data_IF_697331118490
#
_entry.id   IF_697331118490
#
_cell.length_a   1.000
_cell.length_b   1.000
_cell.length_c   1.000
_cell.angle_alpha   90.00
_cell.angle_beta   90.00
_cell.angle_gamma   90.00
#
_symmetry.space_group_name_H-M   'P 1'
#
loop_
_entity.id
_entity.type
_entity.pdbx_description
1 polymer ?
#
# COMPACT_ATOMS: atom_id res chain seq x y z
N UNK A 1 11.48 -3.47 6.44
CA UNK A 1 11.03 -4.86 6.09
C UNK A 1 9.81 -4.96 5.07
N UNK A 2 8.88 -4.94 5.77
CA UNK A 2 7.47 -5.06 4.66
C UNK A 2 7.70 -4.16 3.51
N UNK A 3 8.10 -2.94 3.90
CA UNK A 3 7.76 -2.07 2.36
C UNK A 3 8.95 -2.80 1.49
N UNK A 4 9.99 -3.18 1.74
CA UNK A 4 10.77 -4.02 0.96
C UNK A 4 10.25 -4.79 0.35
N UNK A 5 9.99 -6.14 0.77
CA UNK A 5 8.65 -6.66 0.61
C UNK A 5 8.00 -6.51 -0.36
N UNK A 6 6.83 -5.16 -0.05
CA UNK A 6 5.58 -5.12 -0.81
C UNK A 6 6.39 -4.53 -2.86
N UNK A 7 7.13 -3.75 -2.71
CA UNK A 7 7.98 -3.10 -3.66
C UNK A 7 9.12 -4.17 -4.43
N UNK A 8 9.53 -5.06 -3.57
CA UNK A 8 10.25 -5.94 -4.10
C UNK A 8 9.66 -7.48 -5.25
N UNK A 9 8.26 -7.89 -4.72
CA UNK A 9 7.72 -8.41 -5.13
C UNK A 9 7.15 -7.68 -6.51
N UNK A 10 6.64 -6.39 -6.37
CA UNK A 10 6.00 -5.86 -7.37
C UNK A 10 6.90 -5.56 -8.84
N UNK A 11 8.49 -5.49 -8.40
CA UNK A 11 9.00 -5.34 -9.56
C UNK A 11 9.46 -7.15 -10.06
N UNK A 12 9.45 -8.00 -8.79
CA UNK A 12 9.94 -9.15 -9.07
C UNK A 12 8.71 -10.08 -10.37
N UNK A 13 7.44 -9.42 -10.01
CA UNK A 13 6.01 -10.09 -10.47
C UNK A 13 6.70 -10.47 -12.16
N UNK A 14 6.89 -9.49 -13.30
CA UNK A 14 7.11 -10.23 -14.54
C UNK A 14 7.98 -11.40 -14.72
N UNK A 15 9.37 -11.73 -13.66
CA UNK A 15 10.60 -12.33 -13.98
C UNK A 15 9.47 -13.70 -13.35
N UNK A 16 8.87 -13.58 -12.08
CA UNK A 16 8.01 -14.30 -11.80
C UNK A 16 7.30 -15.18 -12.80
N UNK A 17 6.00 -14.30 -13.66
CA UNK A 17 5.34 -14.56 -14.37
C UNK A 17 6.37 -15.41 -15.56
N UNK A 18 7.48 -15.06 -16.15
CA UNK A 18 7.52 -15.95 -17.20
C UNK A 18 8.10 -17.29 -16.90
N UNK A 19 8.94 -17.12 -15.43
CA UNK A 19 9.48 -18.44 -14.80
C UNK A 19 8.11 -19.48 -14.55
N UNK A 20 6.70 -19.58 -14.11
CA UNK A 20 6.00 -19.83 -14.58
C UNK A 20 4.93 -20.13 -15.46
N UNK A 21 5.03 -19.23 -16.64
CA UNK A 21 4.67 -19.15 -17.88
C UNK A 21 3.20 -18.64 -17.48
N UNK A 22 3.04 -17.78 -17.08
CA UNK A 22 2.05 -16.88 -16.83
C UNK A 22 1.57 -15.83 -17.86
N UNK A 23 -0.07 -15.79 -17.89
CA UNK A 23 -0.23 -14.38 -18.53
C UNK A 23 -0.46 -13.38 -17.51
N UNK A 24 -1.33 -12.43 -18.41
CA UNK A 24 -0.89 -11.21 -17.62
C UNK A 24 -2.40 -11.56 -16.57
N UNK A 25 -3.50 -12.28 -17.18
CA UNK A 25 -4.64 -12.71 -15.87
C UNK A 25 -3.71 -13.26 -14.32
N UNK A 26 -2.74 -14.65 -14.98
CA UNK A 26 -2.56 -15.23 -14.32
C UNK A 26 -1.37 -14.21 -12.97
N UNK A 27 -0.37 -13.40 -13.36
CA UNK A 27 0.52 -12.67 -12.91
C UNK A 27 -0.54 -11.49 -11.80
N UNK A 28 -1.83 -11.16 -12.65
CA UNK A 28 -2.56 -10.49 -11.56
C UNK A 28 -3.49 -11.13 -10.34
N UNK A 29 -3.80 -12.43 -10.64
CA UNK A 29 -4.13 -13.49 -9.72
C UNK A 29 -2.96 -13.84 -8.55
N UNK A 30 -1.95 -13.76 -9.10
CA UNK A 30 -0.87 -13.75 -7.65
C UNK A 30 -0.31 -12.61 -7.03
N UNK A 31 -0.68 -11.62 -7.68
CA UNK A 31 -0.55 -10.34 -7.56
C UNK A 31 -1.64 -10.11 -6.26
N UNK A 32 -2.73 -10.65 -6.51
CA UNK A 32 -4.03 -10.43 -5.96
C UNK A 32 -4.14 -11.38 -4.71
N UNK A 33 -4.17 -12.51 -4.65
CA UNK A 33 -3.61 -13.50 -3.99
C UNK A 33 -3.08 -12.83 -2.20
N UNK A 34 -1.86 -12.47 -2.56
CA UNK A 34 -1.49 -11.52 -1.51
C UNK A 34 -1.99 -10.73 -1.03
N UNK A 35 -3.04 -9.43 -1.97
CA UNK A 35 -3.30 -8.35 -0.95
C UNK A 35 -4.85 -8.93 -0.52
N UNK A 36 -6.16 -9.92 -1.10
CA UNK A 36 -6.53 -10.92 0.19
C UNK A 36 -6.13 -11.35 1.00
N UNK A 37 -4.82 -11.77 0.96
CA UNK A 37 -4.44 -12.09 2.26
C UNK A 37 -4.49 -11.51 3.24
N UNK A 38 -4.21 -10.33 2.83
CA UNK A 38 -3.36 -9.05 3.53
C UNK A 38 -4.58 -8.35 4.04
N UNK A 39 -5.45 -8.27 3.47
CA UNK A 39 -6.97 -7.95 3.80
C UNK A 39 -7.52 -8.52 4.93
N UNK A 40 -7.74 -9.91 5.08
CA UNK A 40 -8.14 -10.98 5.55
C UNK A 40 -7.19 -10.96 7.30
N UNK A 41 -6.18 -10.64 7.21
CA UNK A 41 -5.60 -10.50 8.39
C UNK A 41 -5.51 -9.72 9.55
N UNK A 42 -5.91 -8.85 9.50
CA UNK A 42 -6.64 -7.80 10.25
C UNK A 42 -7.94 -8.20 10.87
N UNK A 43 -8.79 -9.18 10.30
CA UNK A 43 -9.62 -9.07 10.76
C UNK A 43 -9.81 -10.49 11.53
N UNK A 44 -9.14 -11.60 11.29
CA UNK A 44 -8.84 -12.60 11.97
C UNK A 44 -7.80 -12.52 12.97
N UNK A 45 -6.61 -11.48 12.98
CA UNK A 45 -5.83 -11.97 14.02
C UNK A 45 -5.86 -10.25 14.80
N UNK A 46 -6.94 -9.70 14.19
CA UNK A 46 -6.65 -8.01 15.71
C UNK A 46 -7.24 -8.82 16.55
N UNK A 47 -8.60 -9.52 16.61
CA UNK A 47 -9.18 -10.22 17.95
C UNK A 47 -8.08 -11.51 18.94
N UNK A 48 -7.04 -11.71 17.69
CA UNK A 48 -6.49 -12.58 18.55
C UNK A 48 -5.05 -12.10 19.45
N UNK A 49 -5.14 -10.52 18.74
CA UNK A 49 -3.07 -10.31 19.17
C UNK A 49 -3.82 -9.33 20.87
N UNK A 50 -5.10 -9.14 20.68
CA UNK A 50 -5.30 -8.53 22.12
C UNK A 50 -6.08 -9.81 22.80
N UNK A 51 -5.99 -11.04 23.13
CA UNK A 51 -6.48 -11.88 23.29
C UNK A 51 -4.69 -12.64 23.30
N UNK A 52 -4.15 -13.06 22.58
CA UNK A 52 -2.26 -13.54 23.54
C UNK A 52 -1.97 -13.03 23.70
N UNK A 53 -1.83 -11.70 23.32
CA UNK A 53 -0.83 -10.57 23.08
C UNK A 53 -0.28 -10.31 22.42
N UNK A 54 0.50 -9.25 22.39
CA UNK A 54 0.79 -8.70 20.53
C UNK A 54 2.36 -9.18 20.70
N UNK A 55 3.21 -9.38 21.46
CA UNK A 55 4.11 -9.94 21.71
C UNK A 55 4.66 -11.44 20.98
N UNK A 56 3.80 -12.10 21.79
CA UNK A 56 3.50 -13.57 20.95
C UNK A 56 2.99 -13.57 19.47
N UNK A 57 1.89 -13.05 18.90
CA UNK A 57 1.53 -12.87 17.82
C UNK A 57 2.92 -12.50 16.57
N UNK A 58 3.44 -11.18 16.80
CA UNK A 58 4.56 -10.80 16.10
C UNK A 58 5.62 -11.94 15.97
N UNK A 59 5.73 -13.05 17.33
CA UNK A 59 7.10 -13.56 16.92
C UNK A 59 6.22 -15.10 16.16
N UNK A 60 4.84 -15.44 16.58
CA UNK A 60 4.42 -16.19 15.67
C UNK A 60 4.75 -15.96 14.19
N UNK A 61 3.72 -14.86 13.73
CA UNK A 61 4.19 -14.36 12.59
C UNK A 61 5.23 -13.76 11.49
N UNK A 62 6.27 -13.55 12.52
CA UNK A 62 7.95 -13.63 11.95
C UNK A 62 8.07 -14.99 11.69
N UNK A 63 7.92 -15.63 12.49
CA UNK A 63 8.05 -17.46 12.13
C UNK A 63 7.37 -17.63 11.36
N UNK A 64 6.51 -17.52 10.96
CA UNK A 64 5.21 -18.01 9.55
C UNK A 64 5.74 -17.28 8.53
N UNK A 65 5.92 -15.94 8.47
CA UNK A 65 6.51 -15.46 7.19
C UNK A 65 7.97 -15.83 7.08
N UNK A 66 9.04 -16.06 7.42
CA UNK A 66 10.59 -17.00 7.65
C UNK A 66 10.27 -18.53 6.92
N UNK A 67 9.25 -18.91 7.36
CA UNK A 67 8.75 -20.31 6.61
C UNK A 67 8.00 -20.42 5.62
N UNK A 68 7.38 -18.93 5.23
CA UNK A 68 6.78 -18.56 4.21
C UNK A 68 8.05 -18.45 2.86
N UNK A 69 8.70 -17.18 3.21
CA UNK A 69 9.97 -16.63 2.99
C UNK A 69 11.34 -18.06 2.23
N UNK A 70 11.13 -18.66 3.10
CA UNK A 70 11.82 -19.84 2.87
C UNK A 70 11.70 -20.60 1.47
N UNK A 71 9.99 -21.51 1.96
CA UNK A 71 9.95 -22.00 0.77
C UNK A 71 9.28 -21.13 -0.27
N UNK A 72 8.97 -20.01 -0.26
CA UNK A 72 9.16 -19.13 -1.75
C UNK A 72 10.73 -18.89 -2.48
N UNK A 73 11.80 -19.14 -1.55
CA UNK A 73 13.01 -18.71 -2.47
C UNK A 73 13.34 -20.29 -2.77
N UNK A 74 12.95 -21.42 -2.47
CA UNK A 74 12.96 -22.82 -3.00
C UNK A 74 12.33 -23.42 -3.91
N UNK A 75 11.06 -22.80 -4.02
CA UNK A 75 9.57 -22.96 -4.67
C UNK A 75 9.98 -23.45 -6.44
N UNK A 76 9.84 -24.46 -6.66
CA UNK A 76 9.54 -24.88 -8.44
C UNK A 76 8.45 -24.92 -8.97
N UNK A 77 6.75 -24.67 -8.01
CA UNK A 77 5.99 -25.12 -8.48
C UNK A 77 4.84 -23.42 -8.25
N UNK A 78 4.14 -23.56 -9.03
CA UNK A 78 2.98 -22.18 -9.38
C UNK A 78 2.39 -22.37 -8.05
N UNK A 79 1.70 -23.89 -7.59
CA UNK A 79 0.72 -23.88 -6.42
C UNK A 79 1.35 -23.52 -5.44
N UNK A 80 2.38 -24.04 -4.85
CA UNK A 80 3.22 -23.50 -4.17
C UNK A 80 3.71 -22.37 -3.49
N UNK A 81 4.47 -21.48 -4.91
CA UNK A 81 4.10 -20.45 -4.65
C UNK A 81 2.94 -19.40 -4.42
N UNK A 82 1.92 -20.03 -5.32
CA UNK A 82 0.63 -19.12 -4.86
C UNK A 82 0.07 -19.74 -2.98
N UNK A 83 0.44 -20.34 -2.61
CA UNK A 83 0.47 -20.70 -1.29
C UNK A 83 1.21 -19.93 -0.40
N UNK A 84 2.46 -20.15 -0.40
CA UNK A 84 3.65 -19.41 -0.30
C UNK A 84 3.01 -17.51 -0.11
N UNK A 85 2.68 -17.56 -1.19
CA UNK A 85 2.57 -15.76 -1.23
C UNK A 85 1.37 -15.53 -0.64
N UNK A 86 0.15 -16.08 -0.40
CA UNK A 86 -0.97 -16.08 0.50
C UNK A 86 -0.86 -15.91 2.24
N UNK A 87 0.29 -16.81 2.28
CA UNK A 87 0.95 -16.83 4.25
C UNK A 87 1.85 -15.82 4.29
N UNK A 88 2.58 -15.11 3.20
CA UNK A 88 3.40 -14.16 3.37
C UNK A 88 2.66 -13.11 3.04
N UNK A 89 1.71 -12.76 2.47
CA UNK A 89 0.95 -11.65 2.65
C UNK A 89 -0.17 -11.65 4.36
N UNK A 90 -0.45 -12.58 4.61
CA UNK A 90 -1.22 -13.06 5.75
C UNK A 90 0.14 -12.32 6.90
N UNK A 91 1.07 -13.15 6.91
CA UNK A 91 2.27 -12.32 7.75
C UNK A 91 2.82 -11.05 7.85
N UNK A 92 2.58 -10.52 6.57
CA UNK A 92 3.30 -9.06 6.53
C UNK A 92 2.21 -8.20 7.67
N UNK A 93 0.99 -7.91 6.70
CA UNK A 93 0.01 -7.65 7.22
C UNK A 93 -0.26 -7.91 8.75
N UNK A 94 -0.49 -9.24 9.38
CA UNK A 94 -0.52 -8.86 10.25
C UNK A 94 0.98 -8.39 11.42
N UNK A 95 2.46 -8.41 11.03
CA UNK A 95 2.97 -8.03 11.47
C UNK A 95 3.33 -6.00 11.25
N UNK A 96 2.88 -5.82 10.30
CA UNK A 96 2.51 -4.54 10.19
C UNK A 96 1.47 -3.40 11.17
N UNK A 97 0.19 -4.13 11.28
CA UNK A 97 -0.94 -3.65 12.09
C UNK A 97 -0.91 -4.13 13.42
N UNK A 98 0.04 -5.14 13.82
CA UNK A 98 0.40 -5.56 15.09
C UNK A 98 1.37 -4.73 16.05
N UNK A 99 2.06 -4.10 15.20
CA UNK A 99 3.69 -3.59 15.63
C UNK A 99 2.99 -2.58 15.82
N UNK A 100 2.29 -1.61 14.75
CA UNK A 100 1.42 -0.13 14.97
C UNK A 100 0.68 0.31 15.68
N UNK A 101 0.15 -1.45 16.24
CA UNK A 101 -0.96 -1.33 17.87
C UNK A 101 -0.22 -1.66 19.02
N UNK A 102 0.99 -2.44 18.91
CA UNK A 102 1.96 -2.66 20.18
C UNK A 102 3.09 -1.25 19.98
N UNK A 103 3.07 -0.40 19.66
CA UNK A 103 3.89 0.97 19.33
C UNK A 103 2.61 1.65 20.01
N UNK A 104 1.63 1.91 20.10
CA UNK A 104 0.63 2.91 20.34
C UNK A 104 0.42 2.37 22.10
N UNK A 105 0.10 1.31 22.27
CA UNK A 105 0.21 0.85 23.65
C UNK A 105 1.59 0.82 24.81
N UNK A 106 3.11 0.64 23.82
CA UNK A 106 4.74 0.89 24.28
C UNK A 106 4.49 2.53 25.23
N UNK A 107 3.62 3.59 23.96
CA UNK A 107 4.28 4.70 23.85
C UNK A 107 2.58 5.77 23.44
N UNK A 108 1.77 5.27 24.98
CA UNK A 108 0.47 6.25 24.69
C UNK A 108 0.32 7.59 24.35
N UNK A 109 1.19 8.47 24.81
CA UNK A 109 1.91 10.09 24.82
C UNK A 109 2.53 10.53 23.29
N UNK A 110 3.28 9.74 23.13
CA UNK A 110 4.20 9.73 21.46
C UNK A 110 4.05 8.90 20.29
N UNK A 111 3.19 8.22 20.74
CA UNK A 111 2.94 7.01 19.90
C UNK A 111 2.26 7.44 18.12
N UNK A 112 1.95 8.51 18.15
CA UNK A 112 1.73 8.71 16.58
C UNK A 112 2.63 9.20 15.94
N UNK A 113 3.71 10.32 16.57
CA UNK A 113 5.45 10.46 16.12
C UNK A 113 6.47 9.03 15.61
N UNK A 114 5.57 8.26 16.72
CA UNK A 114 6.80 6.74 16.27
C UNK A 114 5.91 6.62 15.26
N UNK A 115 5.04 5.86 15.12
CA UNK A 115 3.81 5.31 13.77
C UNK A 115 4.40 6.25 12.83
N UNK A 116 5.27 7.33 13.06
CA UNK A 116 5.06 8.09 11.35
C UNK A 116 6.34 8.17 11.12
N UNK A 117 7.60 7.36 12.24
CA UNK A 117 8.95 7.40 11.98
C UNK A 117 8.35 5.74 11.03
N UNK A 118 7.81 4.51 11.59
CA UNK A 118 7.22 3.19 11.12
C UNK A 118 7.07 3.49 9.58
N UNK A 119 6.20 4.30 9.60
CA UNK A 119 5.49 3.81 7.78
C UNK A 119 6.91 5.06 6.80
N UNK A 120 7.75 5.69 7.32
CA UNK A 120 8.51 6.09 6.79
C UNK A 120 9.28 5.36 6.06
N UNK A 121 9.82 4.58 7.25
CA UNK A 121 10.75 3.13 7.11
C UNK A 121 9.98 2.09 6.32
N UNK A 122 9.34 2.32 5.99
CA UNK A 122 8.17 1.25 5.19
C UNK A 122 8.32 2.25 3.58
N UNK A 123 8.32 3.30 3.49
CA UNK A 123 8.69 4.19 2.61
C UNK A 123 10.00 4.25 1.21
N UNK A 124 10.79 3.78 2.70
CA UNK A 124 12.68 3.44 2.76
C UNK A 124 12.44 2.56 1.94
N UNK A 125 12.35 1.63 2.48
CA UNK A 125 11.84 -0.16 1.76
C UNK A 125 11.65 -0.60 0.50
N UNK A 126 10.42 0.48 0.23
CA UNK A 126 9.62 0.26 -0.79
C UNK A 126 10.27 1.30 -2.34
N UNK A 127 11.45 2.20 -1.59
CA UNK A 127 12.15 2.82 -2.43
C UNK A 127 13.43 1.98 -2.88
N UNK A 128 13.82 1.24 -1.49
CA UNK A 128 15.11 0.61 -1.82
C UNK A 128 15.47 -0.82 -2.78
N UNK A 129 13.72 -1.51 -2.47
CA UNK A 129 13.91 -2.51 -3.21
C UNK A 129 13.79 -3.10 -4.46
N UNK A 130 12.85 -2.23 -5.28
CA UNK A 130 12.98 -2.28 -6.55
C UNK A 130 14.66 -1.91 -7.31
N UNK A 131 15.12 -0.87 -6.81
CA UNK A 131 16.80 -0.89 -7.15
C UNK A 131 17.75 -2.04 -6.63
N UNK A 132 17.05 -2.60 -5.59
CA UNK A 132 18.32 -4.18 -5.48
C UNK A 132 17.47 -4.80 -6.44
N UNK A 133 16.39 -5.05 -6.40
CA UNK A 133 15.99 -6.71 -7.14
C UNK A 133 16.01 -6.29 -8.13
N UNK A 134 15.54 -5.34 -8.96
CA UNK A 134 15.44 -4.81 -10.17
C UNK A 134 16.69 -5.11 -11.01
N UNK A 135 17.64 -4.01 -10.51
CA UNK A 135 19.39 -4.37 -10.94
C UNK A 135 19.93 -5.63 -11.19
N UNK A 136 19.68 -6.16 -9.56
CA UNK A 136 19.82 -7.92 -9.76
C UNK A 136 19.07 -9.11 -10.90
N UNK A 137 17.75 -9.09 -11.14
CA UNK A 137 17.11 -9.39 -12.06
C UNK A 137 17.55 -8.86 -13.95
N UNK A 138 17.93 -7.97 -13.58
CA UNK A 138 18.89 -7.25 -15.35
C UNK A 138 19.61 -7.88 -15.44
N UNK A 139 20.84 -8.38 -14.38
CA UNK A 139 21.99 -8.78 -14.66
C UNK A 139 21.75 -10.95 -14.27
N UNK A 140 20.79 -10.88 -14.80
CA UNK A 140 20.35 -12.39 -15.15
C UNK A 140 20.36 -12.86 -13.87
N UNK A 141 20.06 -12.47 -12.66
CA UNK A 141 19.81 -12.99 -11.32
C UNK A 141 18.16 -13.46 -11.16
N UNK A 142 18.31 -14.13 -10.13
CA UNK A 142 16.55 -14.75 -9.88
C UNK A 142 15.88 -14.16 -8.93
N UNK A 143 14.79 -14.15 -8.94
CA UNK A 143 13.57 -13.23 -8.09
C UNK A 143 13.72 -13.74 -6.51
N UNK A 144 14.26 -14.63 -6.84
CA UNK A 144 14.54 -16.41 -5.29
C UNK A 144 15.32 -15.05 -4.37
N UNK A 145 16.24 -14.31 -4.94
CA UNK A 145 16.85 -13.59 -3.95
C UNK A 145 16.31 -12.70 -2.94
N UNK A 146 14.73 -11.78 -3.45
CA UNK A 146 14.27 -11.26 -3.04
C UNK A 146 13.59 -12.34 -1.57
N UNK A 147 13.23 -13.35 -1.65
CA UNK A 147 12.21 -13.87 -0.47
C UNK A 147 13.60 -14.99 0.57
N UNK A 148 14.86 -15.21 0.02
CA UNK A 148 16.23 -15.18 0.77
C UNK A 148 16.51 -13.75 1.52
N UNK A 149 16.75 -12.84 1.35
CA UNK A 149 16.59 -11.85 2.05
C UNK A 149 15.61 -11.02 3.04
N UNK A 150 14.48 -11.73 2.41
CA UNK A 150 12.96 -11.02 3.30
C UNK A 150 12.95 -12.42 4.61
N UNK A 151 13.67 -13.70 4.35
CA UNK A 151 13.59 -14.55 5.34
C UNK A 151 14.53 -14.44 6.19
N UNK A 152 15.63 -14.03 5.89
CA UNK A 152 16.73 -13.83 6.47
C UNK A 152 16.35 -12.60 7.78
N UNK A 153 15.57 -11.39 7.14
CA UNK A 153 15.26 -10.27 8.00
C UNK A 153 14.23 -10.91 9.27
N UNK A 154 13.66 -11.71 8.14
CA UNK A 154 12.44 -11.90 9.28
C UNK A 154 13.00 -12.81 10.52
N UNK A 155 14.03 -13.51 10.74
CA UNK A 155 14.88 -13.98 11.58
C UNK A 155 15.60 -13.09 12.42
N UNK A 156 16.19 -12.36 11.83
CA UNK A 156 16.55 -11.41 12.65
C UNK A 156 15.81 -10.54 13.47
N UNK A 157 14.72 -10.22 13.29
CA UNK A 157 13.72 -9.54 13.74
C UNK A 157 13.12 -9.72 14.92
N UNK A 158 12.62 -11.53 14.56
CA UNK A 158 12.01 -12.48 15.07
C UNK A 158 12.58 -12.28 16.69
N UNK A 159 14.22 -12.79 16.38
CA UNK A 159 15.13 -12.56 17.46
C UNK A 159 15.00 -11.06 17.95
N UNK A 160 15.30 -10.01 17.94
CA UNK A 160 14.87 -8.88 18.61
C UNK A 160 13.87 -8.53 18.83
N UNK A 161 12.61 -9.05 18.33
CA UNK A 161 11.33 -8.89 19.10
C UNK A 161 11.10 -10.14 20.67
N UNK A 162 12.10 -11.25 20.91
CA UNK A 162 12.10 -11.46 21.53
C UNK A 162 12.60 -10.96 22.70
N UNK A 163 13.67 -10.57 22.70
CA UNK A 163 14.90 -9.72 23.57
C UNK A 163 14.06 -8.55 23.82
N UNK A 164 13.11 -7.64 23.27
CA UNK A 164 12.20 -6.67 23.73
C UNK A 164 11.50 -7.04 24.50
N UNK A 165 11.00 -5.76 25.35
CA UNK A 165 10.23 -5.64 26.79
C UNK A 165 8.89 -4.88 25.99
N UNK A 166 7.94 -5.21 26.22
CA UNK A 166 6.74 -4.81 26.05
C UNK A 166 5.93 -4.07 26.82
N UNK A 167 6.54 -4.13 28.13
CA UNK A 167 5.93 -3.20 29.01
C UNK A 167 5.77 -1.19 28.94
N UNK A 168 4.46 -0.69 28.79
CA UNK A 168 4.22 0.25 28.59
C UNK A 168 5.41 1.19 28.79
N UNK A 169 6.04 2.13 28.25
CA UNK A 169 7.17 3.38 28.84
C UNK A 169 7.29 4.55 28.66
N UNK A 170 5.66 4.99 28.84
CA UNK A 170 4.80 6.31 29.30
C UNK A 170 3.79 6.28 30.20
N UNK A 171 3.44 6.80 31.14
CA UNK A 171 2.36 7.10 32.50
C UNK A 171 1.85 7.85 31.18
N UNK A 172 0.27 7.13 31.32
CA UNK A 172 -0.61 7.51 30.87
C UNK A 172 -1.70 8.25 32.25
N UNK A 173 -1.10 8.99 32.90
CA UNK A 173 -1.88 9.88 33.55
C UNK A 173 -1.80 11.46 33.46
N UNK A 174 -1.30 11.70 32.63
CA UNK A 174 -1.11 13.08 31.29
C UNK A 174 -2.09 12.74 30.08
N UNK A 175 -3.10 12.50 29.78
CA UNK A 175 -3.55 12.07 28.82
C UNK A 175 -4.61 12.24 28.64
N UNK A 176 -5.19 12.59 29.64
CA UNK A 176 -6.59 13.32 30.13
C UNK A 176 -7.34 14.47 29.01
N UNK A 177 -6.48 14.22 28.06
CA UNK A 177 -6.63 15.32 27.30
C UNK A 177 -7.71 14.92 25.40
N UNK A 178 -8.85 15.27 25.60
CA UNK A 178 -9.74 15.27 24.39
C UNK A 178 -9.88 13.93 23.64
N UNK A 179 -10.39 13.29 23.64
CA UNK A 179 -11.21 11.81 23.29
C UNK A 179 -12.17 13.32 22.42
N UNK A 180 -12.06 13.28 21.18
CA UNK A 180 -12.71 13.85 20.44
C UNK A 180 -13.99 13.12 20.30
N UNK A 181 -14.95 14.33 20.43
CA UNK A 181 -16.67 13.71 20.82
C UNK A 181 -16.78 12.81 19.30
N UNK A 182 -17.00 11.77 19.28
CA UNK A 182 -17.94 10.98 18.62
C UNK A 182 -18.27 11.60 17.30
N UNK A 183 -17.89 11.98 16.28
CA UNK A 183 -18.40 12.87 15.02
C UNK A 183 -19.60 11.71 14.68
N UNK A 184 -21.27 12.72 14.34
CA UNK A 184 -21.90 12.12 14.05
C UNK A 184 -21.80 11.22 12.65
N UNK A 185 -21.84 9.87 12.46
CA UNK A 185 -21.79 9.33 11.54
C UNK A 185 -22.55 9.51 10.22
N UNK A 186 -21.62 10.30 9.47
CA UNK A 186 -22.11 10.42 8.07
C UNK A 186 -21.85 9.43 6.98
N UNK A 187 -22.84 8.26 6.78
CA UNK A 187 -22.62 7.25 6.01
C UNK A 187 -22.51 7.61 4.88
N UNK A 188 -22.61 8.32 3.58
CA UNK A 188 -22.81 8.85 2.74
C UNK A 188 -21.16 9.31 2.22
N UNK A 189 -21.10 10.37 3.43
CA UNK A 189 -19.00 10.34 3.61
C UNK A 189 -18.62 9.30 3.44
N UNK A 190 -18.61 8.09 4.48
CA UNK A 190 -17.99 7.27 5.04
C UNK A 190 -17.44 6.27 3.51
N UNK A 191 -19.08 6.39 2.44
CA UNK A 191 -19.02 5.58 1.52
C UNK A 191 -18.23 6.01 0.54
N UNK A 192 -18.59 7.61 0.29
CA UNK A 192 -17.60 8.19 -0.54
C UNK A 192 -15.94 8.28 -0.23
N UNK A 193 -15.66 7.93 1.00
CA UNK A 193 -13.68 7.78 1.26
C UNK A 193 -14.01 6.33 0.78
N UNK A 194 -14.70 5.28 1.36
CA UNK A 194 -14.57 4.19 1.08
C UNK A 194 -14.13 4.11 -0.83
N UNK A 195 -15.47 4.29 -1.42
CA UNK A 195 -15.00 4.22 -2.91
C UNK A 195 -13.99 5.26 -3.53
N UNK A 196 -13.37 6.49 -3.06
CA UNK A 196 -12.16 6.93 -2.93
C UNK A 196 -10.90 5.71 -2.82
N UNK A 197 -10.83 5.38 -1.61
CA UNK A 197 -10.01 4.58 -1.14
C UNK A 197 -9.96 3.06 -2.22
N UNK A 198 -10.86 2.92 -2.39
CA UNK A 198 -11.27 1.63 -3.47
C UNK A 198 -10.23 2.13 -4.64
N UNK A 199 -10.64 3.25 -5.30
CA UNK A 199 -10.06 3.72 -6.58
C UNK A 199 -8.85 3.72 -6.62
N UNK A 200 -8.16 4.47 -5.66
CA UNK A 200 -6.70 4.98 -4.98
C UNK A 200 -5.80 3.78 -5.10
N UNK A 201 -6.15 2.80 -3.81
CA UNK A 201 -5.30 1.95 -3.89
C UNK A 201 -4.99 0.42 -4.87
N UNK A 202 -6.38 0.35 -5.69
CA UNK A 202 -6.59 0.33 -6.83
C UNK A 202 -5.76 0.38 -7.74
N UNK A 203 -5.29 1.61 -8.02
CA UNK A 203 -4.47 2.22 -9.36
C UNK A 203 -3.07 1.76 -8.60
N UNK A 204 -2.71 2.10 -7.67
CA UNK A 204 -1.28 2.02 -6.58
C UNK A 204 -0.78 0.64 -6.65
N UNK A 205 -1.73 -0.64 -6.29
CA UNK A 205 -1.41 -1.59 -6.93
C UNK A 205 -1.45 -2.34 -8.24
N UNK A 206 -2.24 -1.47 -8.78
CA UNK A 206 -2.18 -2.63 -10.01
C UNK A 206 -1.04 -1.88 -10.93
N UNK A 207 -0.43 -0.23 -10.90
CA UNK A 207 0.38 0.39 -11.06
C UNK A 207 1.85 -0.20 -11.00
N UNK A 208 1.98 -0.07 -9.89
CA UNK A 208 3.53 -1.05 -9.22
C UNK A 208 3.78 -2.28 -9.68
N UNK A 209 2.52 -3.19 -10.02
CA UNK A 209 2.65 -4.85 -9.85
C UNK A 209 3.12 -4.82 -11.57
N UNK A 210 2.56 -3.47 -12.72
CA UNK A 210 2.62 -4.03 -13.41
C UNK A 210 3.66 -2.73 -14.77
N UNK A 211 3.64 -1.70 -14.06
CA UNK A 211 4.26 -0.80 -14.50
C UNK A 211 5.94 -0.92 -15.32
N UNK A 212 6.86 -2.00 -14.41
CA UNK A 212 7.77 -2.23 -14.77
C UNK A 212 7.76 -3.14 -15.90
N UNK A 213 6.98 -3.78 -16.06
CA UNK A 213 6.43 -4.88 -17.45
C UNK A 213 6.28 -4.17 -18.17
N UNK A 214 5.61 -3.20 -18.19
CA UNK A 214 5.07 -2.69 -19.44
C UNK A 214 6.38 -1.66 -20.18
N UNK A 215 7.15 -0.91 -18.89
CA UNK A 215 8.61 0.14 -19.83
C UNK A 215 9.42 -0.98 -20.29
N UNK A 216 9.35 -2.48 -19.41
CA UNK A 216 10.48 -3.33 -20.27
C UNK A 216 10.05 -3.51 -21.45
N UNK A 217 8.81 -4.51 -21.56
CA UNK A 217 7.55 -5.11 -22.96
C UNK A 217 7.41 -4.09 -23.72
N UNK A 218 6.79 -3.09 -23.34
CA UNK A 218 6.45 -2.17 -24.46
C UNK A 218 7.16 -1.11 -24.58
N UNK A 219 7.84 -0.35 -24.37
CA UNK A 219 8.62 0.57 -23.99
C UNK A 219 9.88 0.57 -24.30
N UNK A 220 10.61 -0.69 -24.01
CA UNK A 220 11.97 -0.82 -24.43
C UNK A 220 12.98 -0.40 -23.37
N UNK A 221 12.43 0.19 -22.49
CA UNK A 221 13.13 0.87 -21.40
C UNK A 221 14.37 0.23 -20.50
N UNK A 222 15.59 0.25 -20.75
CA UNK A 222 16.46 0.32 -20.18
C UNK A 222 16.15 0.52 -18.48
N UNK A 223 16.87 0.14 -17.40
CA UNK A 223 16.68 0.21 -15.56
C UNK A 223 14.99 0.70 -15.50
N UNK A 224 14.11 -0.03 -16.08
CA UNK A 224 12.53 -0.04 -16.03
C UNK A 224 12.15 0.35 -14.16
N UNK A 225 13.00 -0.81 -13.57
CA UNK A 225 12.77 -0.95 -12.29
C UNK A 225 13.25 0.88 -11.24
N UNK A 226 13.53 1.43 -12.06
CA UNK A 226 13.88 3.20 -11.34
C UNK A 226 12.59 3.58 -11.53
N UNK A 227 11.46 3.57 -12.28
CA UNK A 227 10.64 4.15 -12.37
C UNK A 227 9.04 3.75 -11.05
N UNK A 228 9.51 2.32 -10.28
CA UNK A 228 8.63 2.47 -9.26
C UNK A 228 9.56 2.90 -8.20
N UNK A 229 10.88 2.75 -7.98
CA UNK A 229 11.44 3.67 -6.97
C UNK A 229 10.91 4.95 -7.27
N UNK A 230 11.26 5.42 -7.99
CA UNK A 230 10.97 7.18 -7.96
C UNK A 230 9.37 7.39 -7.60
N UNK A 231 8.75 6.63 -8.46
CA UNK A 231 7.01 6.43 -7.75
C UNK A 231 7.10 6.07 -6.06
N UNK A 232 7.93 5.61 -5.68
CA UNK A 232 7.80 5.71 -4.19
C UNK A 232 8.78 6.42 -3.35
N UNK A 233 9.02 7.00 -4.03
CA UNK A 233 10.11 8.28 -3.53
C UNK A 233 9.57 9.04 -3.34
N UNK A 234 9.03 9.54 -4.42
CA UNK A 234 8.21 10.80 -4.11
C UNK A 234 6.88 10.87 -3.45
N UNK A 235 6.18 9.85 -2.71
CA UNK A 235 5.51 9.70 -1.98
C UNK A 235 5.93 10.30 -0.48
N UNK A 236 6.95 10.25 -0.59
CA UNK A 236 7.53 10.55 0.83
C UNK A 236 7.54 11.63 1.22
N UNK A 237 7.46 12.95 0.44
CA UNK A 237 7.39 14.39 0.28
C UNK A 237 6.53 14.97 0.17
N UNK A 238 5.50 14.16 -0.28
CA UNK A 238 3.80 14.14 -0.21
C UNK A 238 2.92 14.15 0.82
N UNK A 239 3.89 13.02 1.72
CA UNK A 239 3.14 12.66 2.89
C UNK A 239 3.39 13.67 3.45
N UNK A 240 4.45 14.08 3.63
CA UNK A 240 5.68 14.89 4.84
C UNK A 240 4.48 15.79 4.77
N UNK A 241 4.15 16.52 3.56
CA UNK A 241 3.32 18.39 2.76
C UNK A 241 1.88 18.33 3.22
N UNK A 242 1.03 16.62 3.44
CA UNK A 242 -0.69 16.58 3.83
C UNK A 242 -0.59 17.08 5.56
N UNK A 243 0.54 16.68 6.22
CA UNK A 243 0.87 16.69 7.54
C UNK A 243 0.83 17.94 7.96
N UNK A 244 1.43 18.91 7.44
CA UNK A 244 1.55 19.96 7.34
C UNK A 244 0.53 21.36 7.09
N UNK A 245 -0.11 20.94 5.65
CA UNK A 245 -1.68 21.18 5.11
C UNK A 245 -2.43 20.65 5.25
N UNK A 246 -3.00 20.12 6.62
CA UNK A 246 -3.96 19.42 7.09
C UNK A 246 -5.30 20.04 6.80
N UNK A 247 -5.52 21.71 6.89
CA UNK A 247 -6.84 22.13 6.82
C UNK A 247 -6.94 22.20 5.03
N UNK A 248 -6.00 21.75 4.19
CA UNK A 248 -6.02 22.08 2.75
C UNK A 248 -6.65 20.45 2.45
N UNK A 249 -6.80 19.63 3.60
CA UNK A 249 -6.78 18.22 2.68
C UNK A 249 -8.08 17.86 1.75
N UNK A 250 -9.50 18.48 1.95
CA UNK A 250 -10.41 18.17 0.28
C UNK A 250 -9.72 18.98 -0.61
N UNK A 251 -8.74 19.94 -0.73
CA UNK A 251 -8.40 20.42 -2.07
C UNK A 251 -7.36 20.10 -2.63
N UNK A 252 -6.42 19.82 -1.67
CA UNK A 252 -5.58 18.69 -1.80
C UNK A 252 -5.83 17.12 -2.79
N UNK A 253 -6.52 16.53 -1.72
CA UNK A 253 -7.28 15.53 -2.54
C UNK A 253 -7.85 15.72 -3.78
N UNK A 254 -8.70 16.34 -3.99
CA UNK A 254 -9.09 16.45 -5.98
C UNK A 254 -7.66 17.32 -6.41
N UNK A 255 -7.03 17.76 -5.94
CA UNK A 255 -6.03 18.62 -7.26
C UNK A 255 -4.96 17.10 -6.95
N UNK A 256 -4.51 16.42 -6.30
CA UNK A 256 -3.91 15.25 -6.49
C UNK A 256 -4.44 13.86 -7.18
N UNK A 257 -5.78 13.93 -7.20
CA UNK A 257 -6.76 12.56 -8.11
C UNK A 257 -6.41 13.21 -9.27
N UNK A 258 -6.58 14.63 -9.74
CA UNK A 258 -6.70 15.05 -11.27
C UNK A 258 -5.40 14.91 -11.37
N UNK A 259 -4.15 15.30 -10.98
CA UNK A 259 -3.05 15.50 -11.14
C UNK A 259 -2.66 13.71 -11.30
N UNK A 260 -2.88 12.90 -10.71
CA UNK A 260 -2.46 11.40 -10.95
C UNK A 260 -3.03 10.96 -11.88
N UNK A 261 -4.21 11.05 -12.30
CA UNK A 261 -5.20 10.87 -13.36
C UNK A 261 -4.35 11.21 -15.03
N UNK A 262 -4.05 12.50 -15.16
CA UNK A 262 -3.45 13.18 -15.91
C UNK A 262 -2.03 12.47 -16.07
N UNK A 263 -1.34 12.36 -15.35
CA UNK A 263 0.03 11.69 -15.29
C UNK A 263 -0.34 10.38 -15.39
N UNK A 264 -1.07 9.46 -15.05
CA UNK A 264 -0.97 7.76 -15.20
C UNK A 264 -1.33 7.40 -16.43
N UNK A 265 -2.45 8.99 -17.19
CA UNK A 265 -2.83 8.84 -18.61
C UNK A 265 -1.73 9.35 -19.68
N UNK A 266 -1.00 10.19 -19.20
CA UNK A 266 0.52 10.49 -19.56
C UNK A 266 1.66 9.45 -20.23
N UNK A 267 1.77 8.50 -19.38
CA UNK A 267 2.86 7.68 -19.23
C UNK A 267 2.04 6.16 -19.74
N UNK A 268 0.88 6.24 -19.93
CA UNK A 268 0.26 5.23 -20.94
C UNK A 268 0.35 5.60 -22.22
N UNK A 269 0.20 7.02 -22.75
CA UNK A 269 0.29 7.24 -24.61
C UNK A 269 1.57 7.53 -24.52
N UNK A 270 2.43 8.13 -23.59
CA UNK A 270 4.00 8.48 -24.32
C UNK A 270 4.58 7.10 -24.83
N UNK A 271 5.59 7.62 -26.15
CA UNK A 271 6.29 6.29 -26.50
C UNK A 271 7.56 6.22 -26.60
N UNK A 272 8.01 7.01 -24.96
CA UNK A 272 9.35 7.03 -25.23
C UNK A 272 9.65 6.23 -23.38
N UNK A 273 10.48 5.41 -23.09
CA UNK A 273 10.66 4.95 -22.15
C UNK A 273 10.83 5.35 -21.14
N UNK A 274 11.78 6.44 -21.55
CA UNK A 274 12.88 7.44 -20.07
C UNK A 274 11.99 8.67 -20.25
N UNK A 275 11.18 9.23 -20.70
CA UNK A 275 9.82 10.31 -20.80
C UNK A 275 9.03 9.43 -19.04
N UNK A 276 8.73 8.06 -20.10
CA UNK A 276 7.97 7.76 -18.72
C UNK A 276 8.32 7.54 -17.73
N UNK A 277 9.27 6.96 -17.66
CA UNK A 277 10.22 6.74 -16.51
C UNK A 277 10.07 7.97 -15.06
N UNK A 278 10.25 9.03 -15.98
CA UNK A 278 10.50 10.09 -15.44
C UNK A 278 9.11 10.83 -14.91
N UNK A 279 7.82 10.70 -15.47
CA UNK A 279 6.90 10.86 -15.23
C UNK A 279 6.13 10.27 -13.89
N UNK A 280 6.73 9.25 -13.91
CA UNK A 280 6.43 8.44 -12.28
C UNK A 280 6.76 9.20 -11.30
N UNK A 281 7.87 10.15 -11.27
CA UNK A 281 8.29 10.85 -10.24
C UNK A 281 7.16 11.76 -9.61
N UNK A 282 6.54 12.68 -10.45
CA UNK A 282 5.87 13.85 -10.36
C UNK A 282 3.92 12.47 -10.11
N UNK A 283 4.07 11.67 -10.73
CA UNK A 283 3.47 10.93 -10.47
C UNK A 283 2.63 10.10 -8.89
N UNK A 284 4.09 9.94 -8.07
CA UNK A 284 4.39 8.90 -6.88
C UNK A 284 3.81 10.27 -5.58
N UNK A 285 4.35 11.91 -6.49
CA UNK A 285 4.36 12.88 -5.46
C UNK A 285 2.27 12.96 -5.62
N UNK A 286 1.95 13.01 -6.33
CA UNK A 286 0.23 13.44 -6.16
C UNK A 286 -0.32 12.04 -5.87
N UNK A 287 0.43 11.30 -6.24
CA UNK A 287 -0.68 9.70 -5.27
C UNK A 287 0.06 9.75 -3.78
N UNK A 288 1.36 9.87 -3.26
CA UNK A 288 1.78 10.20 -1.98
C UNK A 288 0.86 11.03 -1.23
N UNK A 289 -0.02 12.11 -2.10
CA UNK A 289 -0.89 12.83 -1.15
C UNK A 289 -2.23 12.62 -0.69
N UNK A 290 -2.81 11.26 -1.33
CA UNK A 290 -4.39 11.29 -1.81
C UNK A 290 -4.24 10.16 -0.51
N UNK A 291 -4.22 9.25 0.09
CA UNK A 291 -4.14 8.26 1.30
C UNK A 291 -4.65 9.17 2.59
N UNK A 292 -2.99 10.04 2.76
CA UNK A 292 -3.16 10.97 4.30
C UNK A 292 -4.14 11.85 4.37
N UNK A 293 -5.03 12.23 3.23
CA UNK A 293 -6.35 12.93 2.86
C UNK A 293 -7.09 12.23 3.20
N UNK A 294 -7.02 11.20 2.47
CA UNK A 294 -8.08 10.31 2.86
C UNK A 294 -8.34 10.23 4.58
N UNK A 295 -7.61 9.86 4.69
CA UNK A 295 -7.44 9.42 6.28
C UNK A 295 -7.64 10.33 7.41
N UNK A 296 -7.05 11.37 7.16
CA UNK A 296 -7.74 13.08 7.61
C UNK A 296 -9.29 13.04 7.70
N UNK A 297 -9.80 12.91 6.43
CA UNK A 297 -11.22 13.09 6.34
C UNK A 297 -12.21 12.11 6.94
N UNK A 298 -11.31 11.29 6.87
CA UNK A 298 -12.23 9.48 7.78
C UNK A 298 -12.20 9.55 9.14
N UNK A 299 -11.34 10.42 9.62
CA UNK A 299 -11.62 10.97 11.22
C UNK A 299 -12.65 11.63 11.57
N UNK A 300 -13.11 12.80 10.63
CA UNK A 300 -14.00 13.59 10.63
C UNK A 300 -15.32 13.00 10.36
N UNK A 301 -15.77 11.59 9.61
CA UNK A 301 -16.58 11.24 8.99
C UNK A 301 -17.10 9.65 9.80
N UNK A 302 -15.67 9.32 10.54
CA UNK A 302 -16.43 7.47 11.00
C UNK A 302 -15.01 7.04 11.73
N UNK A 303 -14.39 7.85 12.30
CA UNK A 303 -13.06 7.60 13.15
C UNK A 303 -12.63 6.18 12.66
N UNK A 304 -12.36 6.89 11.34
CA UNK A 304 -11.10 5.87 10.36
C UNK A 304 -10.90 4.52 10.02
N UNK A 305 -12.31 4.03 9.90
CA UNK A 305 -12.97 2.99 9.30
C UNK A 305 -12.56 2.75 7.78
N UNK A 306 -11.72 2.63 6.97
CA UNK A 306 -11.58 2.65 5.72
C UNK A 306 -10.44 1.29 5.16
N UNK A 307 -10.17 0.42 6.61
CA UNK A 307 -9.04 -0.13 6.15
C UNK A 307 -9.80 -1.99 5.11
N UNK A 308 -10.87 -2.04 5.05
CA UNK A 308 -11.40 -2.82 4.04
C UNK A 308 -11.86 -2.73 2.60
N UNK A 309 -12.02 -0.97 2.07
CA UNK A 309 -12.22 -0.28 1.14
C UNK A 309 -10.45 -0.72 0.66
N UNK A 310 -9.47 -0.42 1.13
CA UNK A 310 -8.08 -0.27 0.72
C UNK A 310 -7.90 -1.56 0.52
N UNK A 311 -8.11 -2.98 1.02
CA UNK A 311 -7.81 -3.85 0.64
C UNK A 311 -8.16 -5.06 -0.75
N UNK A 312 -9.76 -4.45 -0.84
CA UNK A 312 -10.53 -5.03 -1.66
C UNK A 312 -10.04 -3.79 -2.80
N UNK A 313 -9.92 -2.93 -3.09
CA UNK A 313 -9.34 -2.30 -3.94
C UNK A 313 -8.12 -2.73 -4.56
N UNK A 314 -7.27 -2.68 -3.77
CA UNK A 314 -5.99 -3.29 -4.46
C UNK A 314 -5.78 -4.63 -4.92
N UNK A 315 -6.72 -5.76 -4.57
CA UNK A 315 -6.63 -6.82 -4.85
C UNK A 315 -7.90 -6.85 -6.12
N UNK A 316 -8.73 -6.49 -6.45
CA UNK A 316 -9.70 -6.61 -7.44
C UNK A 316 -9.06 -6.01 -8.77
N UNK A 317 -9.00 -4.78 -7.99
CA UNK A 317 -8.17 -3.67 -9.83
C UNK A 317 -6.78 -4.10 -9.79
N UNK A 318 -6.09 -4.78 -9.12
CA UNK A 318 -4.58 -5.50 -9.89
C UNK A 318 -5.45 -6.78 -10.64
N UNK A 319 -6.16 -7.48 -10.25
CA UNK A 319 -6.54 -8.51 -10.87
C UNK A 319 -7.08 -8.19 -12.25
N UNK A 320 -8.08 -6.66 -12.38
CA UNK A 320 -8.27 -6.55 -13.68
C UNK A 320 -7.49 -5.58 -14.60
N UNK A 321 -6.43 -5.49 -13.86
CA UNK A 321 -5.27 -4.93 -14.68
C UNK A 321 -5.02 -6.12 -15.62
N UNK A 322 -4.35 -7.31 -14.39
CA UNK A 322 -3.44 -8.58 -15.10
C UNK A 322 -4.63 -8.95 -16.33
N UNK A 323 -5.98 -8.81 -16.18
CA UNK A 323 -6.81 -9.60 -17.13
C UNK A 323 -6.65 -8.65 -18.31
N UNK A 324 -6.95 -7.25 -18.23
CA UNK A 324 -6.69 -6.32 -19.06
C UNK A 324 -5.86 -6.57 -20.33
N UNK A 325 -4.25 -6.53 -19.22
CA UNK A 325 -3.58 -6.41 -20.20
C UNK A 325 -3.23 -8.07 -20.72
N UNK A 326 -3.63 -9.19 -20.68
CA UNK A 326 -3.93 -10.23 -21.41
C UNK A 326 -4.92 -10.21 -22.35
N UNK A 327 -5.88 -9.36 -22.42
CA UNK A 327 -6.77 -9.18 -23.80
C UNK A 327 -6.82 -8.10 -24.63
N UNK A 328 -6.08 -7.02 -23.98
CA UNK A 328 -5.69 -5.71 -25.08
C UNK A 328 -4.57 -5.11 -25.05
N UNK A 329 -3.56 -5.86 -24.21
CA UNK A 329 -2.22 -5.66 -24.31
C UNK A 329 -1.52 -4.41 -22.63
N UNK A 330 -0.91 -4.48 -22.29
CA UNK A 330 -0.15 -3.83 -21.22
C UNK A 330 -0.62 -2.48 -21.27
N UNK A 331 -0.24 -1.85 -22.69
CA UNK A 331 -0.27 -0.61 -22.79
C UNK A 331 -1.71 -0.01 -22.66
N UNK A 332 -2.67 -0.24 -22.79
CA UNK A 332 -4.03 -0.35 -22.96
C UNK A 332 -4.04 -0.86 -21.21
N UNK A 333 -3.85 -1.46 -20.80
CA UNK A 333 -4.23 -1.91 -19.13
C UNK A 333 -3.79 -0.90 -18.33
N UNK A 334 -2.52 -0.05 -18.62
CA UNK A 334 -1.88 1.14 -17.80
C UNK A 334 -3.07 2.42 -18.21
N UNK A 335 -3.07 2.15 -19.52
CA UNK A 335 -4.05 3.52 -19.63
C UNK A 335 -5.63 3.45 -19.18
N UNK A 336 -6.11 2.44 -18.84
CA UNK A 336 -7.61 1.91 -18.14
C UNK A 336 -7.19 2.20 -16.41
N UNK A 337 -5.98 2.04 -16.08
CA UNK A 337 -6.07 2.44 -14.48
C UNK A 337 -5.62 3.88 -14.33
N UNK A 338 -5.79 4.65 -15.23
CA UNK A 338 -5.48 6.24 -15.24
C UNK A 338 -7.25 6.44 -15.24
N UNK A 339 -8.13 5.81 -15.64
CA UNK A 339 -9.45 5.60 -15.44
C UNK A 339 -9.90 5.57 -14.15
N UNK A 340 -9.75 4.81 -12.82
CA UNK A 340 -9.24 4.98 -11.50
C UNK A 340 -9.19 5.87 -10.98
N UNK A 341 -8.29 6.39 -11.66
CA UNK A 341 -7.99 7.65 -10.70
C UNK A 341 -8.87 9.03 -11.51
N UNK A 342 -9.41 8.79 -12.45
CA UNK A 342 -10.50 9.84 -12.78
C UNK A 342 -11.94 9.82 -11.84
N UNK A 343 -11.94 8.79 -11.90
CA UNK A 343 -13.19 7.97 -10.88
C UNK A 343 -13.04 8.84 -9.47
N UNK A 344 -11.77 8.46 -8.95
CA UNK A 344 -11.06 8.94 -7.59
C UNK A 344 -11.60 10.80 -6.97
N UNK A 345 -11.09 11.38 -8.58
CA UNK A 345 -11.36 12.89 -8.76
C UNK A 345 -12.82 12.98 -8.67
N UNK A 346 -13.44 11.86 -9.68
CA UNK A 346 -14.90 12.65 -9.35
C UNK A 346 -15.78 12.43 -8.16
N UNK A 347 -15.28 11.29 -7.56
CA UNK A 347 -15.75 11.17 -5.82
C UNK A 347 -15.20 12.07 -5.16
N UNK A 348 -14.14 12.33 -5.25
CA UNK A 348 -13.74 13.67 -4.09
C UNK A 348 -14.31 14.87 -3.95
N UNK A 349 -14.38 15.36 -5.90
CA UNK A 349 -15.15 16.41 -5.77
C UNK A 349 -16.50 16.76 -5.35
N UNK A 350 -17.16 15.18 -5.35
CA UNK A 350 -18.95 15.12 -4.56
C UNK A 350 -18.54 15.26 -2.83
N UNK A 351 -17.77 15.09 -2.02
CA UNK A 351 -16.87 15.07 -0.82
C UNK A 351 -17.41 16.97 -0.88
N UNK A 352 -17.84 17.53 -1.42
CA UNK A 352 -17.71 19.18 -1.31
C UNK A 352 -19.03 19.50 -1.18
N UNK A 353 -20.10 19.08 -1.37
CA UNK A 353 -21.15 19.73 -1.04
C UNK A 353 -21.93 19.43 0.22
N UNK A 354 -21.48 17.99 0.88
CA UNK A 354 -21.50 17.40 2.53
C UNK A 354 -21.64 18.62 3.35
N UNK A 355 -20.62 19.52 3.54
CA UNK A 355 -19.83 20.36 4.78
C UNK A 355 -21.11 21.30 4.54
N UNK A 356 -21.31 21.70 3.07
CA UNK A 356 -22.05 22.71 3.43
C UNK A 356 -23.51 22.94 4.22
N UNK A 357 -24.07 21.52 4.22
CA UNK A 357 -25.55 21.23 5.28
C UNK A 357 -25.20 21.09 6.34
N UNK A 358 -23.86 20.80 7.09
CA UNK A 358 -23.71 20.51 8.56
C UNK A 358 -23.38 21.70 9.11
N UNK A 359 -23.17 22.76 8.50
CA UNK A 359 -22.70 24.38 8.84
C UNK A 359 -24.29 24.70 9.34
N UNK A 360 -25.58 24.56 8.34
CA UNK A 360 -26.73 24.71 8.32
C UNK A 360 -27.34 24.22 9.68
N UNK A 361 -27.11 22.86 10.05
CA UNK A 361 -28.05 22.70 11.25
C UNK A 361 -27.02 22.41 12.43
N UNK A 362 -25.94 22.87 12.76
CA UNK A 362 -25.71 23.57 13.68
C UNK A 362 -26.11 25.01 13.94
N UNK A 363 -25.91 25.80 13.14
CA UNK A 363 -27.12 27.43 13.00
C UNK A 363 -28.13 27.53 13.35
N UNK A 364 -29.13 26.49 13.48
CA UNK A 364 -30.52 26.28 13.32
C UNK A 364 -30.56 25.16 14.71
N UNK A 365 -29.63 25.07 15.57
CA UNK A 365 -29.55 24.25 17.27
C UNK A 365 -28.61 25.32 18.36
N UNK A 366 -28.66 26.41 18.16
CA UNK A 366 -28.11 27.75 18.39
C UNK A 366 -29.48 28.72 17.95
#
# INVERSE_FOLDING_TARGET
>A
MNGFEAAGYQTSLGSIGKEFALNGTGMGMLASVQLIAGLIAPLLFGPLADKLGKKRLLVAFFAAGTASSMCLAVCAGYRTFAAGIFLMGLSVSTTQYVSIAAIADLYPVSGSKKIGWITGFYSFGAVVAPMVCGYYLENGGSWKILFSMMGSAEILIMIATLAMDFSPREDVRETSGKRMPAGTWVLSGILLLCAVMFMYVGFENGFAFFVTSYLTEVLNADHAYIALSLFWFMMIPARVACGYLGHLNRQILVIASLGAAILALAIGTVGNGKAAITLCLPLGFFCGAIYPSVLTQSLAFAGGKTATATGLGGAVVTLLTGTMSQQFGLKRAIVFLSGFLMLDFLFALSLFPQRKNENKTEVNRT
#
